data_IF_692337078447
#
_entry.id   IF_692337078447
#
_cell.length_a   1.000
_cell.length_b   1.000
_cell.length_c   1.000
_cell.angle_alpha   90.00
_cell.angle_beta   90.00
_cell.angle_gamma   90.00
#
_symmetry.space_group_name_H-M   'P 1'
#
loop_
_entity.id
_entity.type
_entity.pdbx_description
1 polymer ?
#
# COMPACT_ATOMS: atom_id res chain seq x y z
N UNK A 1 16.06 0.26 -21.90
CA UNK A 1 15.18 -0.64 -20.41
C UNK A 1 15.74 -0.56 -19.27
N UNK A 2 15.06 0.17 -18.28
CA UNK A 2 15.61 0.32 -17.17
C UNK A 2 15.48 -0.92 -15.87
N UNK A 3 16.53 -1.03 -15.88
CA UNK A 3 16.29 -2.33 -14.69
C UNK A 3 15.11 -2.37 -13.57
N UNK A 4 14.16 -2.40 -13.69
CA UNK A 4 13.19 -2.32 -12.17
C UNK A 4 14.03 -3.64 -10.86
N UNK A 5 14.47 -2.84 -9.79
CA UNK A 5 15.00 -3.73 -8.97
C UNK A 5 13.51 -4.53 -8.67
N UNK A 6 13.38 -5.96 -9.09
CA UNK A 6 12.01 -6.86 -8.58
C UNK A 6 12.79 -7.39 -7.43
N UNK A 7 12.00 -8.09 -6.40
CA UNK A 7 12.32 -8.87 -5.19
C UNK A 7 12.90 -10.31 -6.04
N UNK A 8 13.77 -10.28 -5.26
CA UNK A 8 14.32 -11.68 -5.79
C UNK A 8 14.02 -12.62 -4.77
N UNK A 9 12.61 -13.58 -5.12
CA UNK A 9 12.21 -14.46 -3.82
C UNK A 9 13.08 -15.52 -3.82
N UNK A 10 13.97 -15.57 -5.17
CA UNK A 10 14.57 -16.85 -5.22
C UNK A 10 15.68 -16.90 -4.46
N UNK A 11 16.22 -15.81 -3.39
CA UNK A 11 17.20 -16.33 -2.75
C UNK A 11 17.12 -16.73 -1.33
N UNK A 12 15.70 -16.93 -1.37
CA UNK A 12 14.76 -17.19 -0.08
C UNK A 12 15.10 -16.61 0.97
N UNK A 13 14.39 -17.08 2.17
CA UNK A 13 13.66 -16.25 3.33
C UNK A 13 15.27 -14.97 4.09
N UNK A 14 16.17 -15.81 4.19
CA UNK A 14 16.98 -15.14 4.42
C UNK A 14 17.53 -13.55 3.91
N UNK A 15 17.14 -13.62 2.58
CA UNK A 15 16.99 -12.23 1.73
C UNK A 15 15.85 -11.49 1.70
N UNK A 16 14.93 -12.37 2.31
CA UNK A 16 13.84 -11.26 2.24
C UNK A 16 13.23 -10.15 3.21
N UNK A 17 13.04 -9.17 3.20
CA UNK A 17 13.12 -8.20 4.03
C UNK A 17 11.36 -8.03 4.64
N UNK A 18 10.99 -9.02 5.75
CA UNK A 18 9.21 -8.65 5.87
C UNK A 18 9.17 -7.89 6.95
N UNK A 19 9.95 -7.78 8.18
CA UNK A 19 9.86 -6.81 9.10
C UNK A 19 10.63 -5.47 9.25
N UNK A 20 11.62 -5.69 8.30
CA UNK A 20 12.83 -4.57 8.39
C UNK A 20 12.06 -3.30 8.06
N UNK A 21 10.81 -2.70 7.04
CA UNK A 21 10.66 -1.77 7.37
C UNK A 21 9.85 -1.36 8.06
N UNK A 22 9.44 -1.92 9.27
CA UNK A 22 8.74 -1.79 10.55
C UNK A 22 9.64 -1.38 11.06
N UNK A 23 10.93 -2.18 11.10
CA UNK A 23 11.85 -2.02 12.62
C UNK A 23 12.14 -0.41 12.50
N UNK A 24 12.74 -0.20 10.95
CA UNK A 24 13.21 0.87 10.54
C UNK A 24 11.93 2.23 10.78
N UNK A 25 10.96 1.95 10.60
CA UNK A 25 9.86 3.17 10.69
C UNK A 25 9.74 2.79 12.59
N UNK A 26 9.89 2.42 12.94
CA UNK A 26 9.97 2.13 14.23
C UNK A 26 10.67 3.11 15.36
N UNK A 27 11.95 3.30 14.27
CA UNK A 27 13.18 4.23 15.18
C UNK A 27 12.93 5.38 15.18
N UNK A 28 13.18 5.97 16.02
CA UNK A 28 12.82 7.78 15.73
C UNK A 28 14.08 8.55 14.91
N UNK A 29 13.58 9.10 14.34
CA UNK A 29 14.56 10.28 13.29
C UNK A 29 14.96 9.63 12.39
N UNK A 30 14.43 8.34 11.98
CA UNK A 30 14.77 7.81 10.36
C UNK A 30 14.11 7.57 9.19
N UNK A 31 13.93 8.28 8.37
CA UNK A 31 13.38 8.88 7.24
C UNK A 31 13.72 7.53 6.19
N UNK A 32 11.87 6.60 6.26
CA UNK A 32 11.91 5.49 5.26
C UNK A 32 11.25 5.46 4.49
N UNK A 33 12.08 5.11 2.99
CA UNK A 33 11.03 5.91 1.89
C UNK A 33 11.08 4.90 0.89
N UNK A 34 10.47 4.00 0.44
CA UNK A 34 9.80 2.75 -0.35
C UNK A 34 9.54 3.44 -1.50
N UNK A 35 10.12 3.94 -2.92
CA UNK A 35 9.60 4.48 -4.24
C UNK A 35 9.06 2.97 -5.24
N UNK A 36 8.14 3.18 -5.58
CA UNK A 36 7.82 2.06 -6.36
C UNK A 36 8.26 2.75 -8.09
N UNK A 37 7.88 4.13 -8.59
CA UNK A 37 8.71 4.24 -9.75
C UNK A 37 9.41 5.68 -9.17
N UNK A 38 10.28 5.93 -10.33
CA UNK A 38 10.58 7.48 -11.24
C UNK A 38 10.12 8.65 -10.14
N UNK A 39 8.51 8.68 -10.93
CA UNK A 39 7.77 9.64 -10.53
C UNK A 39 7.61 10.06 -8.88
N UNK A 40 7.58 8.58 -7.83
CA UNK A 40 7.15 8.81 -6.82
C UNK A 40 8.43 9.21 -6.29
N UNK A 41 9.70 8.66 -6.75
CA UNK A 41 10.68 10.05 -6.56
C UNK A 41 10.78 11.30 -6.39
N UNK A 42 10.55 11.78 -6.96
CA UNK A 42 10.16 13.47 -7.30
C UNK A 42 9.16 13.73 -6.37
N UNK A 43 7.97 12.95 -6.15
CA UNK A 43 6.71 13.27 -5.42
C UNK A 43 6.82 12.67 -4.26
N UNK A 44 7.91 12.38 -3.58
CA UNK A 44 8.13 12.16 -1.88
C UNK A 44 8.28 12.79 -1.07
N UNK A 45 8.30 14.31 -1.73
CA UNK A 45 8.14 16.01 -0.61
C UNK A 45 6.74 15.54 0.28
N UNK A 46 6.33 14.68 0.25
CA UNK A 46 4.37 14.72 1.17
C UNK A 46 4.43 13.75 1.40
N UNK A 47 5.34 12.37 1.44
CA UNK A 47 5.04 11.39 2.22
C UNK A 47 4.17 10.04 1.45
N UNK A 48 3.04 10.76 1.44
CA UNK A 48 2.07 10.05 0.31
C UNK A 48 0.82 10.70 -0.47
N UNK A 49 0.47 10.37 -1.01
CA UNK A 49 -0.73 10.99 -2.50
C UNK A 49 -1.45 10.53 -3.13
N UNK A 50 -2.28 10.56 -3.95
CA UNK A 50 -3.60 9.71 -4.42
C UNK A 50 -2.57 10.24 -5.51
N UNK A 51 -2.82 8.69 -6.04
CA UNK A 51 -2.21 8.25 -7.58
C UNK A 51 -3.17 8.08 -8.28
N UNK A 52 -4.73 7.91 -8.27
CA UNK A 52 -5.62 7.69 -8.72
C UNK A 52 -7.15 7.91 -7.92
N UNK A 53 -7.84 8.73 -8.53
CA UNK A 53 -9.49 8.88 -8.08
C UNK A 53 -10.56 9.04 -9.16
N UNK A 54 -11.52 8.76 -8.99
CA UNK A 54 -12.84 8.48 -9.60
C UNK A 54 -14.15 8.86 -8.76
N UNK A 55 -13.77 9.07 -7.50
CA UNK A 55 -14.52 9.72 -6.30
C UNK A 55 -15.44 11.23 -6.52
N UNK A 56 -16.43 11.73 -6.43
CA UNK A 56 -16.65 12.97 -6.45
C UNK A 56 -16.71 13.74 -4.83
N UNK A 57 -16.45 15.40 -5.01
CA UNK A 57 -16.44 15.19 -3.41
C UNK A 57 -15.68 14.96 -2.16
N UNK A 58 -14.51 14.32 -2.92
CA UNK A 58 -13.66 13.97 -1.73
C UNK A 58 -14.05 12.80 -0.85
N UNK A 59 -15.26 11.93 -1.20
CA UNK A 59 -15.89 10.97 -0.94
C UNK A 59 -15.50 9.37 -1.57
N UNK A 60 -14.93 8.93 -1.76
CA UNK A 60 -14.55 7.77 -2.03
C UNK A 60 -15.45 6.38 -1.35
N UNK A 61 -16.10 5.33 -1.72
CA UNK A 61 -16.32 4.47 -1.66
C UNK A 61 -15.08 3.29 -0.33
N UNK A 62 -14.06 3.33 -0.99
CA UNK A 62 -13.01 2.89 -0.27
C UNK A 62 -11.49 3.59 -0.83
N UNK A 63 -10.75 3.29 0.32
CA UNK A 63 -9.42 3.68 -0.28
C UNK A 63 -8.39 2.80 -0.29
N UNK A 64 -7.86 2.18 -1.21
CA UNK A 64 -6.61 1.52 -1.31
C UNK A 64 -5.31 2.15 -1.11
N UNK A 65 -4.67 1.86 -0.19
CA UNK A 65 -3.25 2.05 0.31
C UNK A 65 -2.03 1.00 -0.19
N UNK A 66 -1.16 1.89 -0.53
CA UNK A 66 0.29 0.81 -1.16
C UNK A 66 1.45 1.80 -1.14
N UNK A 67 2.61 1.22 -1.31
CA UNK A 67 4.20 1.51 -0.91
C UNK A 67 4.54 0.42 -1.87
N UNK A 68 5.65 0.85 -2.54
CA UNK A 68 6.40 0.21 -3.59
C UNK A 68 6.06 -0.10 -4.93
N UNK A 69 6.42 -1.79 -5.14
CA UNK A 69 5.76 -2.23 -5.96
C UNK A 69 4.33 -2.90 -5.73
N UNK A 70 4.19 -2.67 -4.98
CA UNK A 70 2.44 -2.95 -5.10
C UNK A 70 1.77 -2.36 -5.43
N UNK A 71 1.90 -0.78 -5.45
CA UNK A 71 0.87 -0.27 -6.47
C UNK A 71 0.42 -0.78 -7.54
N UNK A 72 0.94 -1.01 -8.49
CA UNK A 72 0.37 -2.07 -9.65
C UNK A 72 -0.52 -2.62 -9.06
N UNK A 73 -0.32 -3.44 -8.13
CA UNK A 73 -1.44 -4.65 -7.91
C UNK A 73 -2.61 -3.44 -7.40
N UNK A 74 -2.47 -1.87 -6.59
CA UNK A 74 -3.71 -1.71 -6.16
C UNK A 74 -4.32 -0.67 -6.75
N UNK A 75 -3.55 -0.45 -7.87
CA UNK A 75 -4.24 0.00 -9.41
C UNK A 75 -4.82 -0.74 -9.91
N UNK A 76 -4.45 -2.09 -10.34
CA UNK A 76 -4.93 -3.35 -10.46
C UNK A 76 -7.30 -3.87 -10.15
N UNK A 77 -6.52 -3.65 -8.58
CA UNK A 77 -7.84 -3.97 -8.12
C UNK A 77 -8.86 -2.45 -8.00
N UNK A 78 -8.61 -1.65 -8.12
CA UNK A 78 -8.95 -0.81 -8.53
C UNK A 78 -9.83 -0.36 -9.43
N UNK A 79 -9.08 -0.25 -10.53
CA UNK A 79 -9.81 -0.95 -11.70
C UNK A 79 -11.14 -1.77 -12.26
N UNK A 80 -11.10 -2.77 -11.48
CA UNK A 80 -12.05 -4.26 -10.70
C UNK A 80 -12.77 -3.35 -10.44
N UNK A 81 -13.17 -2.99 -9.34
CA UNK A 81 -13.88 -2.36 -8.35
C UNK A 81 -14.57 -0.96 -8.54
N UNK A 82 -13.94 -0.50 -9.98
CA UNK A 82 -14.70 0.51 -10.76
C UNK A 82 -15.52 -0.27 -11.75
N UNK A 83 -14.87 -0.90 -12.47
CA UNK A 83 -15.91 -1.68 -13.27
C UNK A 83 -17.37 -1.99 -12.62
N UNK A 84 -17.62 -2.35 -11.28
CA UNK A 84 -18.69 -2.46 -10.62
C UNK A 84 -19.90 -1.16 -10.06
N UNK A 85 -18.72 0.08 -10.45
CA UNK A 85 -19.17 0.91 -9.86
C UNK A 85 -18.75 1.80 -8.74
N UNK A 86 -17.99 1.28 -8.03
CA UNK A 86 -17.04 1.77 -7.13
C UNK A 86 -16.60 3.12 -7.42
N UNK A 87 -17.09 4.54 -6.42
CA UNK A 87 -15.80 5.17 -6.07
C UNK A 87 -14.63 4.68 -5.49
N UNK A 88 -13.24 4.61 -6.36
CA UNK A 88 -12.10 4.27 -5.45
C UNK A 88 -10.81 5.38 -5.42
N UNK A 89 -10.02 5.43 -4.34
CA UNK A 89 -9.19 5.96 -4.49
C UNK A 89 -7.76 5.15 -4.16
N UNK A 90 -6.84 5.31 -5.08
CA UNK A 90 -5.83 4.53 -4.70
C UNK A 90 -4.39 5.92 -4.26
N UNK A 91 -3.78 5.45 -3.35
CA UNK A 91 -3.19 6.13 -2.43
C UNK A 91 -1.59 5.39 -2.23
N UNK A 92 -0.69 6.32 -3.16
CA UNK A 92 0.73 5.71 -2.58
C UNK A 92 0.95 6.43 -1.41
N UNK A 93 1.67 5.84 -0.22
CA UNK A 93 2.20 5.89 1.16
C UNK A 93 3.68 5.58 0.90
N UNK A 94 4.60 6.51 -0.10
CA UNK A 94 6.44 6.60 0.07
C UNK A 94 6.53 6.04 1.38
N UNK A 95 6.49 7.41 2.31
CA UNK A 95 7.04 7.44 3.50
C UNK A 95 5.77 7.93 4.26
N UNK A 96 5.96 7.47 5.71
CA UNK A 96 4.84 7.38 6.69
C UNK A 96 5.01 8.36 7.68
N UNK A 97 6.53 8.66 7.83
CA UNK A 97 7.32 9.94 8.38
C UNK A 97 7.33 11.40 7.61
N UNK A 98 7.22 11.25 6.94
CA UNK A 98 6.66 12.54 6.32
C UNK A 98 5.74 13.04 5.62
N UNK A 99 4.52 11.63 5.51
CA UNK A 99 3.20 11.86 5.60
C UNK A 99 2.18 12.58 6.97
N UNK A 100 3.25 12.13 7.69
CA UNK A 100 2.71 12.23 9.03
C UNK A 100 3.19 13.47 9.74
N UNK A 101 4.08 14.24 9.11
CA UNK A 101 4.32 15.92 9.36
C UNK A 101 3.35 16.79 8.57
N UNK A 102 3.01 15.99 7.35
CA UNK A 102 1.81 17.12 6.73
C UNK A 102 1.02 17.94 7.66
N UNK A 103 0.56 18.61 7.03
CA UNK A 103 -1.24 19.36 7.99
C UNK A 103 -2.29 18.22 8.11
N UNK A 104 -2.78 19.22 8.72
CA UNK A 104 -4.03 18.01 8.86
C UNK A 104 -5.40 18.04 7.92
N UNK A 105 -5.00 19.21 7.04
CA UNK A 105 -5.56 19.68 6.29
C UNK A 105 -5.28 18.60 4.52
N UNK A 106 -4.28 18.44 4.83
CA UNK A 106 -3.08 17.67 3.51
C UNK A 106 -3.73 16.13 3.76
N UNK A 107 -3.62 16.15 5.57
CA UNK A 107 -3.76 14.39 6.11
C UNK A 107 -5.48 13.93 5.36
N UNK A 108 -6.32 15.02 5.20
CA UNK A 108 -7.91 14.82 5.06
C UNK A 108 -8.43 14.56 3.91
N UNK A 109 -7.31 15.66 3.30
CA UNK A 109 -7.55 15.60 1.90
C UNK A 109 -7.40 14.24 0.89
N UNK A 110 -6.31 13.87 1.68
CA UNK A 110 -5.61 12.35 1.31
C UNK A 110 -6.75 11.19 1.66
N UNK A 111 -6.93 11.24 2.78
CA UNK A 111 -7.22 10.06 3.80
C UNK A 111 -8.68 11.06 4.66
N UNK A 112 -10.02 11.10 4.10
CA UNK A 112 -11.25 12.45 4.52
C UNK A 112 -11.51 10.61 6.06
N UNK A 113 -11.54 11.52 6.71
CA UNK A 113 -11.79 10.91 8.24
C UNK A 113 -13.31 10.07 7.85
N UNK A 114 -14.23 10.96 6.86
CA UNK A 114 -15.64 10.00 6.59
C UNK A 114 -15.64 9.14 6.01
N UNK A 115 -14.48 8.29 5.34
CA UNK A 115 -14.38 7.07 4.86
C UNK A 115 -13.71 5.88 5.14
N UNK A 116 -14.18 5.51 6.45
CA UNK A 116 -13.50 4.59 7.10
C UNK A 116 -13.33 2.78 6.40
N UNK A 117 -13.26 2.94 5.36
CA UNK A 117 -13.22 1.31 4.10
C UNK A 117 -11.88 1.69 3.73
N UNK A 118 -10.85 1.14 4.41
CA UNK A 118 -9.43 1.40 4.17
C UNK A 118 -8.64 -0.01 3.85
N UNK A 119 -8.17 -0.52 2.93
CA UNK A 119 -7.50 -1.51 2.68
C UNK A 119 -6.01 -1.15 2.03
N UNK A 120 -5.06 -1.81 3.32
CA UNK A 120 -3.70 -1.30 2.79
C UNK A 120 -3.01 -2.68 1.93
N UNK A 121 -2.04 -2.62 1.08
CA UNK A 121 -1.39 -3.68 0.15
C UNK A 121 -0.07 -3.43 0.52
N UNK A 122 0.99 -4.07 1.04
CA UNK A 122 2.71 -4.05 1.24
C UNK A 122 3.34 -5.61 1.55
N UNK A 123 4.17 -5.42 0.73
CA UNK A 123 4.91 -6.91 0.99
C UNK A 123 5.39 -7.07 1.92
N UNK A 124 5.34 -7.02 3.46
CA UNK A 124 6.00 -6.54 4.35
C UNK A 124 4.70 -7.16 5.69
N UNK A 125 4.93 -7.20 6.89
CA UNK A 125 4.56 -6.98 8.23
C UNK A 125 3.02 -6.32 8.04
N UNK A 126 2.28 -6.26 8.23
CA UNK A 126 0.98 -5.67 8.71
C UNK A 126 0.53 -5.05 9.26
N UNK A 127 1.87 -5.25 10.84
CA UNK A 127 2.17 -4.35 11.49
C UNK A 127 1.76 -2.94 11.79
N UNK A 128 1.29 -2.23 12.44
CA UNK A 128 1.72 -0.55 12.54
C UNK A 128 0.52 0.19 11.24
N UNK A 129 -0.06 -0.85 10.31
CA UNK A 129 -0.56 -0.23 9.20
C UNK A 129 -2.42 0.32 9.75
N UNK A 130 -2.61 -0.25 11.00
CA UNK A 130 -4.02 0.08 11.52
C UNK A 130 -4.36 1.46 11.91
N UNK A 131 -2.93 2.34 11.99
CA UNK A 131 -2.91 3.94 11.88
C UNK A 131 -3.35 4.40 10.76
N UNK A 132 -3.45 3.74 9.88
CA UNK A 132 -3.71 4.59 8.29
C UNK A 132 -5.10 3.67 8.11
N UNK A 133 -5.55 2.48 8.38
CA UNK A 133 -6.84 1.86 7.67
C UNK A 133 -7.87 1.63 8.78
N UNK A 134 -7.62 1.94 9.96
CA UNK A 134 -8.65 2.25 11.04
C UNK A 134 -9.02 1.33 11.45
N UNK A 135 -10.11 0.83 12.67
CA UNK A 135 -10.85 -0.42 12.86
C UNK A 135 -11.23 -1.22 12.00
N UNK A 136 -11.72 -0.39 11.13
CA UNK A 136 -12.91 -1.35 9.87
C UNK A 136 -12.14 -1.92 8.40
N UNK A 137 -10.90 -1.25 8.64
CA UNK A 137 -9.88 -1.72 7.57
C UNK A 137 -9.34 -3.15 8.05
N UNK A 138 -8.51 -2.83 6.76
CA UNK A 138 -8.10 -4.42 6.02
C UNK A 138 -6.54 -4.36 6.10
N UNK A 139 -5.57 -5.37 6.30
CA UNK A 139 -4.17 -4.83 5.86
C UNK A 139 -3.80 -6.36 4.82
N UNK A 140 -2.95 -5.84 3.83
CA UNK A 140 -2.78 -7.13 2.38
C UNK A 140 -1.43 -7.07 3.29
N UNK A 141 -0.46 -7.91 3.45
CA UNK A 141 0.95 -8.14 4.05
C UNK A 141 1.52 -9.75 4.22
N UNK A 142 2.67 -9.71 4.71
CA UNK A 142 3.01 -10.69 5.24
C UNK A 142 3.66 -10.94 6.38
N UNK A 143 3.32 -11.64 7.25
CA UNK A 143 3.68 -11.38 8.03
C UNK A 143 3.67 -13.22 9.24
N UNK A 144 4.37 -13.42 8.24
CA UNK A 144 5.55 -14.91 8.46
C UNK A 144 6.46 -14.75 7.39
N UNK A 145 7.87 -15.68 7.83
CA UNK A 145 9.25 -15.93 6.79
C UNK A 145 8.16 -16.33 5.42
N UNK A 146 9.25 -15.51 4.52
CA UNK A 146 8.93 -15.84 2.97
C UNK A 146 9.19 -17.94 2.98
N UNK A 147 9.39 -18.17 1.48
CA UNK A 147 9.61 -18.95 0.84
C UNK A 147 10.64 -19.17 -0.02
N UNK A 148 11.63 -20.37 0.19
CA UNK A 148 12.63 -20.23 -1.83
C UNK A 148 11.81 -20.33 -2.63
N UNK A 149 11.00 -19.69 -3.58
CA UNK A 149 10.11 -19.73 -4.89
C UNK A 149 10.21 -18.59 -5.55
N UNK A 150 9.98 -18.88 -7.43
CA UNK A 150 10.15 -17.45 -7.82
C UNK A 150 8.48 -16.21 -7.62
N UNK A 151 8.91 -15.28 -7.92
CA UNK A 151 8.42 -14.21 -7.24
C UNK A 151 6.71 -14.11 -7.77
N UNK A 152 6.27 -14.78 -8.44
CA UNK A 152 4.74 -14.56 -9.24
C UNK A 152 4.36 -16.14 -8.45
N UNK A 153 4.92 -16.76 -7.47
CA UNK A 153 4.22 -17.92 -6.93
C UNK A 153 4.67 -17.22 -5.42
N UNK A 154 5.17 -16.66 -5.09
CA UNK A 154 5.28 -16.14 -3.51
C UNK A 154 3.99 -15.04 -3.21
N UNK A 155 3.79 -14.21 -4.60
CA UNK A 155 2.58 -13.23 -4.32
C UNK A 155 1.29 -13.62 -4.51
N UNK A 156 1.45 -14.97 -4.94
CA UNK A 156 -0.39 -15.44 -5.34
C UNK A 156 0.01 -16.66 -3.82
N UNK A 157 1.11 -17.36 -3.54
CA UNK A 157 0.82 -17.68 -1.79
C UNK A 157 0.40 -17.03 -0.81
N UNK A 158 0.70 -15.53 -0.88
CA UNK A 158 0.74 -14.67 0.37
C UNK A 158 -0.31 -13.71 -0.12
N UNK A 159 -1.23 -14.29 -1.37
CA UNK A 159 -2.29 -13.14 -1.39
C UNK A 159 -2.18 -11.59 -1.67
N UNK A 160 -1.23 -11.03 -2.38
CA UNK A 160 -0.24 -10.10 -2.80
C UNK A 160 -0.39 -10.30 -4.43
N UNK A 161 -2.09 -10.01 -4.75
CA UNK A 161 -2.65 -10.12 -5.61
C UNK A 161 -3.76 -9.63 -6.12
N UNK A 162 -4.19 -8.98 -7.39
CA UNK A 162 -5.32 -7.73 -7.30
C UNK A 162 -6.56 -8.23 -7.32
N UNK A 163 -6.96 -9.89 -7.58
CA UNK A 163 -7.95 -10.90 -7.05
C UNK A 163 -8.23 -11.21 -5.28
N UNK A 164 -7.75 -11.03 -4.98
CA UNK A 164 -7.58 -11.04 -3.15
C UNK A 164 -7.68 -9.70 -2.44
N UNK A 165 -7.14 -8.16 -3.31
CA UNK A 165 -7.15 -7.07 -2.97
C UNK A 165 -8.96 -6.74 -2.85
N UNK A 166 -9.17 -7.04 -4.08
CA UNK A 166 -10.59 -7.02 -4.79
C UNK A 166 -11.61 -7.46 -3.76
N UNK A 167 -11.71 -9.06 -3.38
CA UNK A 167 -12.05 -9.83 -2.57
C UNK A 167 -12.34 -8.75 -1.45
N UNK A 168 -11.24 -9.21 -0.69
CA UNK A 168 -10.91 -7.81 0.69
C UNK A 168 -11.83 -6.79 0.77
N UNK A 169 -11.35 -5.99 0.17
CA UNK A 169 -12.37 -4.83 -0.50
C UNK A 169 -14.05 -4.86 -0.35
N UNK A 170 -14.33 -5.81 -1.39
CA UNK A 170 -15.49 -5.95 -0.91
C UNK A 170 -15.98 -6.60 0.06
N UNK A 171 -15.44 -6.66 1.16
CA UNK A 171 -15.96 -7.23 2.77
C UNK A 171 -16.04 -6.39 3.57
N UNK A 172 -15.60 -4.99 3.07
CA UNK A 172 -15.54 -3.92 4.29
C UNK A 172 -16.38 -2.51 3.23
N UNK A 173 -16.81 -2.90 2.23
CA UNK A 173 -17.45 -1.76 1.44
C UNK A 173 -19.22 -1.72 1.84
#
# INVERSE_FOLDING_TARGET
MHPRFYWSCEDGPTHQPIEHLMSFRAMPNILVLRPADGNETAGVQKGGYIVSDNSSGNNPDIILISSGSELEIAIKAAEELRKEGKAVRVVSLVSWELFNEQSDEYKESVFPAAVTARVSVEAGSTLGWEKFIGSKGKAIGIDRFGASAPAGRIYKEFGLTPENVFAVAKTII
#
